data_IF_356411416451
#
_entry.id   IF_356411416451
#
_cell.length_a   1.000
_cell.length_b   1.000
_cell.length_c   1.000
_cell.angle_alpha   90.00
_cell.angle_beta   90.00
_cell.angle_gamma   90.00
#
_symmetry.space_group_name_H-M   'P 1'
#
loop_
_entity.id
_entity.type
_entity.pdbx_description
1 polymer ?
#
# COMPACT_ATOMS: atom_id res chain seq x y z
N UNK A 1 -8.22 14.27 -5.41
CA UNK A 1 -8.10 15.17 -4.51
C UNK A 1 -9.43 16.16 -4.17
N UNK A 2 -9.11 16.18 -2.58
CA UNK A 2 -10.28 16.93 -1.59
C UNK A 2 -11.15 18.05 -3.01
N UNK A 3 -12.47 17.52 -3.21
CA UNK A 3 -13.32 18.45 -4.03
C UNK A 3 -14.19 19.98 -3.09
N UNK A 4 -14.06 19.44 -1.67
CA UNK A 4 -14.76 20.31 -0.78
C UNK A 4 -14.69 19.20 0.39
N UNK A 5 -14.45 20.13 1.41
CA UNK A 5 -14.99 19.89 2.78
C UNK A 5 -15.19 20.79 3.66
N UNK A 6 -16.21 20.37 4.96
CA UNK A 6 -16.22 21.00 5.86
C UNK A 6 -15.98 20.99 7.29
N UNK A 7 -15.87 21.38 8.61
CA UNK A 7 -15.35 21.55 10.29
C UNK A 7 -14.98 19.73 10.21
N UNK A 8 -15.90 18.82 9.70
CA UNK A 8 -15.73 17.17 9.92
C UNK A 8 -16.04 16.62 8.91
N UNK A 9 -16.38 17.44 7.53
CA UNK A 9 -16.40 16.45 6.72
C UNK A 9 -15.33 16.35 5.18
N UNK A 10 -14.93 15.72 4.93
CA UNK A 10 -14.33 15.97 3.13
C UNK A 10 -15.07 15.21 1.74
N UNK A 11 -14.99 15.76 1.00
CA UNK A 11 -15.85 15.34 -0.02
C UNK A 11 -14.69 14.79 -1.19
N UNK A 12 -14.86 13.63 -1.69
CA UNK A 12 -13.89 13.43 -2.82
C UNK A 12 -14.38 12.57 -3.80
N UNK A 13 -15.03 13.32 -4.73
CA UNK A 13 -15.96 12.43 -5.99
C UNK A 13 -14.95 11.00 -6.86
N UNK A 14 -13.75 11.39 -6.39
CA UNK A 14 -13.08 10.49 -7.25
C UNK A 14 -13.10 9.06 -6.29
N UNK A 15 -13.61 8.66 -5.16
CA UNK A 15 -13.93 7.55 -4.53
C UNK A 15 -14.34 7.03 -5.13
N UNK A 16 -14.74 5.44 -5.05
CA UNK A 16 -15.74 4.86 -5.33
C UNK A 16 -15.70 3.33 -5.01
N UNK A 17 -15.82 3.08 -4.33
CA UNK A 17 -15.86 1.98 -3.03
C UNK A 17 -17.79 2.11 -2.27
N UNK A 18 -17.86 0.94 -1.70
CA UNK A 18 -18.84 0.79 -1.14
C UNK A 18 -19.13 1.13 0.59
N UNK A 19 -20.58 1.93 1.10
CA UNK A 19 -20.86 2.13 2.21
C UNK A 19 -19.83 2.02 3.10
N UNK A 20 -19.18 2.67 4.03
CA UNK A 20 -18.28 2.21 5.04
C UNK A 20 -16.84 1.49 4.99
N UNK A 21 -16.81 1.47 3.38
CA UNK A 21 -15.56 1.15 3.28
C UNK A 21 -13.94 1.63 3.89
N UNK A 22 -13.94 3.04 3.78
CA UNK A 22 -12.92 3.85 4.65
C UNK A 22 -12.98 3.76 6.20
N UNK A 23 -13.57 3.42 6.63
CA UNK A 23 -14.51 3.48 8.27
C UNK A 23 -12.88 2.91 9.07
N UNK A 24 -12.34 3.47 10.16
CA UNK A 24 -11.25 3.66 10.73
C UNK A 24 -10.10 3.75 10.34
N UNK A 25 -10.03 4.14 8.80
CA UNK A 25 -8.58 4.57 8.02
C UNK A 25 -8.02 6.22 8.53
N UNK A 26 -7.21 6.55 8.56
CA UNK A 26 -6.63 7.77 9.06
C UNK A 26 -6.21 8.38 7.71
N UNK A 27 -7.02 9.42 7.45
CA UNK A 27 -6.50 10.44 6.17
C UNK A 27 -5.81 11.55 6.91
N UNK A 28 -5.04 11.48 5.97
CA UNK A 28 -3.93 12.53 6.10
C UNK A 28 -3.70 13.65 5.08
N UNK A 29 -3.75 15.22 5.10
CA UNK A 29 -3.56 16.26 4.48
C UNK A 29 -2.08 16.40 4.21
N UNK A 30 -1.76 15.77 2.95
CA UNK A 30 -0.44 15.91 2.33
C UNK A 30 0.12 17.02 1.37
N UNK A 31 -0.97 18.05 1.23
CA UNK A 31 -0.61 19.30 0.27
C UNK A 31 -1.74 19.86 -0.23
N UNK A 32 -1.37 21.19 0.00
CA UNK A 32 -3.07 22.07 0.24
C UNK A 32 -3.04 22.82 1.65
N UNK A 33 -4.66 23.28 1.34
CA UNK A 33 -5.15 24.30 2.48
C UNK A 33 -4.79 23.21 3.99
N UNK A 34 -4.38 23.41 5.06
CA UNK A 34 -4.32 22.54 6.16
C UNK A 34 -3.50 21.17 6.10
N UNK A 35 -2.48 21.26 5.46
CA UNK A 35 -1.29 20.38 5.55
C UNK A 35 -0.68 19.52 6.72
N UNK A 36 -0.46 18.91 7.27
CA UNK A 36 0.15 17.75 7.89
C UNK A 36 -1.19 17.65 9.07
N UNK A 37 -2.50 17.79 8.57
CA UNK A 37 -3.68 17.30 9.93
C UNK A 37 -3.81 15.92 9.50
N UNK A 38 -3.79 14.70 10.37
CA UNK A 38 -4.54 13.93 10.58
C UNK A 38 -5.55 13.96 11.45
N UNK A 39 -6.63 13.00 10.74
CA UNK A 39 -8.10 12.61 11.41
C UNK A 39 -8.31 11.33 10.62
N UNK A 40 -9.34 10.41 11.55
CA UNK A 40 -9.73 9.35 11.70
C UNK A 40 -10.73 9.36 11.59
N UNK A 41 -11.58 8.63 10.20
CA UNK A 41 -12.34 8.78 9.32
C UNK A 41 -13.80 7.75 10.09
N UNK A 42 -14.61 8.33 10.38
CA UNK A 42 -15.70 7.38 11.46
C UNK A 42 -17.01 6.98 10.69
N UNK A 43 -17.28 7.55 9.36
CA UNK A 43 -17.90 7.17 8.39
C UNK A 43 -17.79 7.42 7.09
N UNK A 44 -17.58 7.03 6.13
CA UNK A 44 -17.93 6.89 4.36
C UNK A 44 -19.45 6.66 3.61
N UNK A 45 -19.57 7.76 3.34
CA UNK A 45 -21.47 7.77 2.72
C UNK A 45 -20.85 7.33 1.17
N UNK A 46 -20.97 6.71 0.15
CA UNK A 46 -20.74 5.95 -0.53
C UNK A 46 -21.79 6.84 -1.81
N UNK A 47 -22.71 7.15 -1.28
CA UNK A 47 -23.66 8.30 -1.98
C UNK A 47 -23.48 9.69 -2.16
N UNK A 48 -22.52 10.20 -1.59
CA UNK A 48 -22.22 11.42 -1.63
C UNK A 48 -20.61 11.37 -1.79
N UNK A 49 -20.05 10.49 -1.94
CA UNK A 49 -18.63 10.34 -1.84
C UNK A 49 -17.91 10.89 -0.58
N UNK A 50 -18.54 11.34 0.85
CA UNK A 50 -18.31 11.99 1.61
C UNK A 50 -18.04 10.80 3.02
N UNK A 51 -16.35 11.12 3.42
CA UNK A 51 -15.38 11.15 4.48
C UNK A 51 -16.36 12.10 5.57
N UNK A 52 -16.86 11.31 6.66
CA UNK A 52 -16.46 11.75 8.41
C UNK A 52 -15.46 11.58 8.97
N UNK A 53 -14.88 12.68 9.56
CA UNK A 53 -13.89 12.89 10.90
C UNK A 53 -14.46 12.49 12.32
N UNK A 54 -13.35 11.34 12.79
CA UNK A 54 -13.76 12.08 14.16
C UNK A 54 -13.41 13.28 14.84
N UNK A 55 -12.29 13.88 14.79
CA UNK A 55 -12.17 15.49 15.24
C UNK A 55 -12.24 17.05 14.18
N UNK A 56 -12.81 17.51 14.35
CA UNK A 56 -12.99 18.51 13.57
C UNK A 56 -11.28 18.99 13.25
N UNK A 57 -11.56 19.70 11.91
CA UNK A 57 -10.38 20.08 11.61
C UNK A 57 -9.51 21.29 11.87
N UNK A 58 -8.46 21.55 12.44
CA UNK A 58 -8.17 22.79 13.31
C UNK A 58 -8.14 23.77 11.71
N UNK A 59 -7.97 23.45 10.26
CA UNK A 59 -7.83 24.31 9.43
C UNK A 59 -8.89 23.55 8.32
N UNK A 60 -10.22 23.74 7.74
CA UNK A 60 -10.59 22.94 7.03
C UNK A 60 -9.97 23.42 5.55
N UNK A 61 -9.76 21.83 5.34
CA UNK A 61 -9.56 21.14 3.55
C UNK A 61 -9.81 22.23 2.91
N UNK A 62 -9.61 22.80 1.44
CA UNK A 62 -10.19 23.30 1.00
C UNK A 62 -10.05 22.58 -0.71
N UNK A 63 -10.65 22.62 -1.87
CA UNK A 63 -11.22 21.99 -2.60
C UNK A 63 -9.52 22.28 -3.71
N UNK A 64 -9.10 21.04 -3.99
CA UNK A 64 -7.68 20.46 -4.45
C UNK A 64 -6.51 20.06 -3.42
N UNK A 65 -6.77 20.16 -2.06
CA UNK A 65 -6.30 19.34 -1.14
C UNK A 65 -5.71 18.06 -1.61
N UNK A 66 -4.74 17.83 -1.35
CA UNK A 66 -4.03 16.30 -1.50
C UNK A 66 -4.03 15.51 -0.11
N UNK A 67 -4.96 14.76 -0.26
CA UNK A 67 -5.54 13.67 0.65
C UNK A 67 -4.62 11.83 0.57
N UNK A 68 -3.93 11.47 1.66
CA UNK A 68 -3.58 10.27 1.82
C UNK A 68 -4.81 9.43 2.62
N UNK A 69 -5.20 8.27 2.23
CA UNK A 69 -5.99 7.69 2.96
C UNK A 69 -4.53 6.21 3.69
N UNK A 70 -4.44 6.01 4.86
CA UNK A 70 -4.01 4.78 5.54
C UNK A 70 -5.39 3.97 5.76
N UNK A 71 -5.33 3.28 5.34
CA UNK A 71 -6.53 1.85 5.69
C UNK A 71 -6.23 1.13 6.80
N UNK A 72 -6.89 1.69 7.93
CA UNK A 72 -6.43 0.25 9.10
C UNK A 72 -6.35 -0.93 8.38
N UNK A 73 -5.65 -2.56 8.98
CA UNK A 73 -6.18 -3.43 8.67
C UNK A 73 -7.24 -4.22 8.59
N UNK A 74 -8.19 -4.22 7.54
CA UNK A 74 -9.78 -4.82 7.52
C UNK A 74 -9.51 -6.11 8.55
N UNK A 75 -11.24 -6.57 8.85
CA UNK A 75 -11.16 -7.86 9.28
C UNK A 75 -11.14 -8.75 8.14
N UNK A 76 -11.08 -8.23 6.71
CA UNK A 76 -11.16 -9.26 5.89
C UNK A 76 -9.85 -9.43 4.89
N UNK A 77 -9.06 -8.39 5.60
CA UNK A 77 -7.50 -8.59 4.71
C UNK A 77 -6.83 -9.86 5.24
N UNK A 78 -6.49 -10.62 4.23
CA UNK A 78 -5.93 -12.32 4.61
C UNK A 78 -4.20 -11.87 4.62
N UNK A 79 -3.88 -10.79 3.98
CA UNK A 79 -2.00 -10.45 3.82
C UNK A 79 -1.99 -9.32 3.51
N UNK A 80 -0.90 -8.73 4.82
CA UNK A 80 -0.54 -7.60 4.08
C UNK A 80 1.04 -7.79 4.37
N UNK A 81 1.99 -6.77 3.32
CA UNK A 81 2.94 -6.75 3.23
C UNK A 81 3.51 -5.00 3.31
N UNK A 82 5.10 -5.22 4.12
CA UNK A 82 5.20 -4.28 4.36
C UNK A 82 6.83 -4.03 4.53
N UNK A 83 7.39 -3.09 4.26
CA UNK A 83 8.61 -3.18 4.27
C UNK A 83 9.44 -3.61 2.98
N UNK A 84 8.74 -3.15 1.73
CA UNK A 84 9.11 -3.76 0.42
C UNK A 84 10.43 -2.99 0.02
N UNK A 85 11.68 -3.88 -0.24
CA UNK A 85 12.75 -3.93 -0.83
C UNK A 85 13.25 -4.30 -1.78
N UNK A 86 13.63 -4.36 -2.85
CA UNK A 86 14.27 -4.21 -3.93
C UNK A 86 15.69 -4.67 -4.20
N UNK A 87 16.44 -5.50 -4.60
CA UNK A 87 18.14 -5.40 -5.49
C UNK A 87 17.90 -6.17 -6.63
N UNK A 88 18.68 -5.41 -7.96
CA UNK A 88 18.71 -5.62 -8.95
C UNK A 88 20.07 -6.07 -8.86
N UNK A 89 19.95 -7.01 -9.42
CA UNK A 89 21.76 -7.74 -9.70
C UNK A 89 21.79 -8.04 -11.26
N UNK A 90 22.67 -7.36 -11.65
CA UNK A 90 22.97 -7.49 -13.18
C UNK A 90 24.19 -7.90 -13.52
N UNK A 91 24.69 -8.96 -13.42
CA UNK A 91 25.87 -9.84 -13.81
C UNK A 91 26.61 -9.31 -14.80
N UNK A 92 28.16 -8.42 -14.56
CA UNK A 92 28.20 -8.29 -16.15
C UNK A 92 29.63 -9.30 -16.18
N UNK A 93 29.20 -9.83 -17.52
CA UNK A 93 30.61 -10.93 -18.48
C UNK A 93 31.34 -9.87 -18.85
N UNK A 94 33.07 -10.40 -18.46
CA UNK A 94 34.06 -9.74 -19.06
C UNK A 94 33.97 -11.03 -20.16
N UNK A 95 34.18 -9.95 -21.88
CA UNK A 95 34.73 -10.48 -22.94
C UNK A 95 36.43 -10.51 -22.61
N UNK A 96 37.26 -11.72 -22.79
CA UNK A 96 38.51 -12.07 -23.30
C UNK A 96 38.90 -11.09 -24.63
N UNK A 97 39.49 -9.39 -24.10
CA UNK A 97 39.72 -9.13 -25.51
C UNK A 97 41.06 -9.42 -25.99
N UNK A 98 41.20 -9.92 -27.52
CA UNK A 98 42.04 -11.04 -28.04
C UNK A 98 43.08 -10.46 -28.96
N UNK A 99 42.60 -8.92 -29.14
CA UNK A 99 43.57 -8.11 -29.80
C UNK A 99 43.36 -7.05 -29.44
N UNK A 100 44.50 -5.63 -29.30
CA UNK A 100 45.00 -4.49 -29.18
C UNK A 100 44.07 -3.59 -29.91
N UNK A 101 43.61 -4.03 -30.83
CA UNK A 101 43.38 -2.82 -32.33
C UNK A 101 42.07 -2.68 -32.30
N UNK A 102 40.75 -3.43 -31.37
CA UNK A 102 39.43 -3.52 -31.54
C UNK A 102 38.75 -2.27 -30.61
N UNK A 103 37.99 -0.99 -30.63
CA UNK A 103 37.66 -0.09 -29.81
C UNK A 103 36.84 -0.69 -28.73
N UNK A 104 37.62 -0.64 -27.69
CA UNK A 104 36.69 -1.19 -26.11
C UNK A 104 35.44 -0.77 -26.05
N UNK A 105 34.75 -1.49 -26.56
CA UNK A 105 33.42 -1.95 -27.08
C UNK A 105 32.85 -2.33 -25.68
N UNK A 106 31.91 -1.31 -24.57
CA UNK A 106 31.34 -1.81 -23.53
C UNK A 106 30.83 -3.20 -22.77
N UNK A 107 30.43 -3.26 -21.88
CA UNK A 107 30.36 -4.72 -21.29
C UNK A 107 29.15 -4.66 -21.70
N UNK A 108 28.70 -6.43 -21.64
CA UNK A 108 27.85 -7.19 -22.14
C UNK A 108 27.09 -7.31 -20.74
N UNK A 109 25.93 -6.63 -20.37
CA UNK A 109 24.97 -7.11 -19.39
C UNK A 109 24.35 -8.49 -19.66
N UNK A 110 25.31 -9.48 -18.78
CA UNK A 110 24.91 -11.08 -18.60
C UNK A 110 23.53 -11.26 -17.84
N UNK A 111 23.27 -12.20 -16.57
CA UNK A 111 22.01 -12.39 -16.34
C UNK A 111 21.42 -11.46 -15.34
N UNK A 112 19.94 -11.17 -15.51
CA UNK A 112 19.47 -9.66 -14.93
C UNK A 112 18.84 -10.97 -13.53
N UNK A 113 18.93 -10.15 -12.05
CA UNK A 113 18.04 -11.41 -11.17
C UNK A 113 17.67 -9.73 -10.16
N UNK A 114 16.28 -10.47 -9.84
CA UNK A 114 15.93 -9.17 -8.84
C UNK A 114 15.60 -9.70 -7.69
N UNK A 115 16.12 -9.52 -6.85
CA UNK A 115 15.41 -10.09 -5.08
C UNK A 115 14.66 -8.51 -4.48
N UNK A 116 13.54 -9.53 -4.33
CA UNK A 116 12.46 -8.58 -3.35
C UNK A 116 12.05 -9.71 -2.05
N UNK A 117 12.58 -8.33 -1.31
CA UNK A 117 12.31 -8.42 0.14
C UNK A 117 10.99 -7.96 0.57
N UNK A 118 10.10 -8.18 1.62
CA UNK A 118 9.31 -7.99 2.36
C UNK A 118 8.97 -8.66 3.72
N UNK A 119 8.65 -7.98 4.69
CA UNK A 119 7.94 -8.54 5.99
C UNK A 119 6.36 -8.67 5.65
N UNK A 120 5.90 -9.74 6.11
CA UNK A 120 4.91 -10.49 5.51
C UNK A 120 3.58 -10.38 7.06
N UNK A 121 2.60 -9.88 7.61
CA UNK A 121 2.01 -10.23 8.30
C UNK A 121 0.62 -10.90 7.70
N UNK A 122 0.20 -12.26 8.10
CA UNK A 122 -0.91 -13.66 7.57
C UNK A 122 -1.59 -13.32 8.75
N UNK A 123 -3.21 -13.66 8.22
CA UNK A 123 -4.34 -13.90 9.73
C UNK A 123 -4.49 -15.18 10.03
N UNK A 124 -4.19 -15.05 10.93
CA UNK A 124 -4.98 -16.48 11.46
C UNK A 124 -6.19 -16.14 11.64
N UNK A 125 -6.72 -17.80 11.83
CA UNK A 125 -8.36 -17.99 11.53
C UNK A 125 -9.15 -17.40 12.62
N UNK A 126 -8.64 -16.80 13.71
CA UNK A 126 -9.14 -16.43 14.65
C UNK A 126 -10.38 -16.99 15.84
N UNK A 127 -9.98 -18.55 15.66
CA UNK A 127 -10.62 -19.40 16.45
C UNK A 127 -9.40 -20.51 16.96
N UNK A 128 -9.40 -21.20 17.65
CA UNK A 128 -8.75 -21.67 18.45
C UNK A 128 -8.87 -23.33 17.71
N UNK A 129 -8.35 -24.05 16.76
CA UNK A 129 -8.04 -25.63 16.15
C UNK A 129 -8.96 -24.91 14.74
N UNK A 130 -9.60 -24.01 14.19
CA UNK A 130 -9.56 -23.39 12.75
C UNK A 130 -8.45 -23.43 12.15
N UNK A 131 -8.04 -23.85 10.56
CA UNK A 131 -7.08 -23.85 9.91
C UNK A 131 -7.42 -22.55 9.27
N UNK A 132 -6.40 -21.47 9.67
CA UNK A 132 -6.38 -20.07 8.64
C UNK A 132 -7.05 -20.48 6.92
N UNK A 133 -7.66 -19.84 6.12
CA UNK A 133 -7.71 -19.79 4.84
C UNK A 133 -6.65 -20.24 3.62
N UNK A 134 -5.56 -19.44 4.38
CA UNK A 134 -4.60 -20.43 3.54
C UNK A 134 -3.67 -21.14 3.83
N UNK A 135 -4.45 -21.97 5.09
CA UNK A 135 -3.61 -23.15 5.10
C UNK A 135 -4.18 -24.44 4.07
N UNK A 136 -4.90 -24.27 3.35
CA UNK A 136 -4.77 -25.54 2.16
C UNK A 136 -3.71 -24.89 1.40
N UNK A 137 -3.54 -23.77 1.12
CA UNK A 137 -1.73 -23.29 0.44
C UNK A 137 -0.67 -24.11 1.30
N UNK A 138 -0.76 -24.30 2.55
CA UNK A 138 0.35 -24.67 2.90
C UNK A 138 0.38 -26.14 3.31
N UNK A 139 -0.67 -27.02 3.63
CA UNK A 139 -1.11 -28.35 2.98
C UNK A 139 -0.47 -28.90 1.66
N UNK A 140 -0.84 -27.82 0.45
CA UNK A 140 0.12 -28.44 -1.24
C UNK A 140 1.03 -28.42 -0.98
N UNK A 141 2.13 -27.46 0.33
CA UNK A 141 3.59 -27.21 0.63
C UNK A 141 3.86 -28.65 1.59
N UNK A 142 3.19 -29.30 2.14
CA UNK A 142 3.47 -30.59 2.99
C UNK A 142 3.60 -29.99 4.88
N UNK A 143 3.35 -28.51 4.25
CA UNK A 143 3.13 -28.26 6.17
C UNK A 143 1.95 -28.58 6.79
N UNK A 144 1.86 -28.73 7.99
CA UNK A 144 0.97 -28.95 9.14
C UNK A 144 0.71 -27.90 9.48
N UNK A 145 -0.30 -26.95 9.07
CA UNK A 145 -1.52 -26.29 9.99
C UNK A 145 -2.29 -27.19 10.63
N UNK A 146 -2.38 -27.18 11.74
CA UNK A 146 -3.95 -27.37 12.17
C UNK A 146 -4.12 -26.30 13.22
#
# INVERSE_FOLDING_TARGET
>A
MADSADASTLVDAALSEDDDFWNGSVLRTIRGMGVGQRRKVSNFDSASDTLTVDDAWDTTPAAGTACLLDRPAAASELFRAGNFSHEINVEQLERAVKDASLSPFSSIPGKRSAQISFTTELRGSGAAGVAPDYGLLFKACAMKET
#
